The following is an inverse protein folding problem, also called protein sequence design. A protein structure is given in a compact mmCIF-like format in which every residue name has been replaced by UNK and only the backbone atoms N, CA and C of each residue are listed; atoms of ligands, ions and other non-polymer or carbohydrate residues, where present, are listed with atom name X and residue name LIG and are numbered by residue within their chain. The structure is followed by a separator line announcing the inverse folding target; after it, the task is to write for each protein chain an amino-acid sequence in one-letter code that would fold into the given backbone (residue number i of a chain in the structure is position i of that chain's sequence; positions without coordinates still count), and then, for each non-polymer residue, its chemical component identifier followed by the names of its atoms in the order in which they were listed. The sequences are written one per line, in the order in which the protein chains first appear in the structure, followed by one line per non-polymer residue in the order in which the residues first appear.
data_IF_050915672958
#
_entry.id   IF_050915672958
#
_cell.length_a   1.000
_cell.length_b   1.000
_cell.length_c   1.000
_cell.angle_alpha   90.00
_cell.angle_beta   90.00
_cell.angle_gamma   90.00
#
_symmetry.space_group_name_H-M   'P 1'
#
loop_
_entity.id
_entity.type
_entity.pdbx_description
1 polymer ?
#
# COMPACT_ATOMS: atom_id res chain seq x y z
N UNK A 1 -13.26 28.70 14.63
CA UNK A 1 -12.48 27.75 14.41
C UNK A 1 -13.04 26.15 15.01
N UNK A 2 -12.72 25.32 14.48
CA UNK A 2 -13.22 24.32 14.33
C UNK A 2 -13.11 23.83 12.69
N UNK A 3 -12.18 23.20 11.62
CA UNK A 3 -12.67 22.82 10.72
C UNK A 3 -13.16 21.04 10.48
N UNK A 4 -14.41 21.32 10.29
CA UNK A 4 -15.29 20.45 10.20
C UNK A 4 -14.65 19.48 8.68
N UNK A 5 -14.26 18.56 8.72
CA UNK A 5 -13.49 17.66 7.79
C UNK A 5 -15.19 16.96 7.36
N UNK A 6 -15.50 17.45 6.34
CA UNK A 6 -16.58 16.81 5.28
C UNK A 6 -16.43 15.33 5.24
N UNK A 7 -17.11 14.41 5.67
CA UNK A 7 -16.82 12.69 5.58
C UNK A 7 -17.35 12.01 4.34
N UNK A 8 -17.85 13.35 3.41
CA UNK A 8 -18.57 13.20 1.83
C UNK A 8 -17.74 13.94 1.04
N UNK A 9 -16.31 14.36 1.22
CA UNK A 9 -15.69 14.71 0.38
C UNK A 9 -14.90 13.50 -0.49
N UNK A 10 -15.21 13.51 -1.81
CA UNK A 10 -14.55 12.12 -2.47
C UNK A 10 -13.49 12.34 -2.32
N UNK A 11 -12.76 11.17 -1.13
CA UNK A 11 -11.37 10.76 -1.14
C UNK A 11 -10.64 9.95 -2.86
N UNK A 12 -11.36 10.51 -3.39
CA UNK A 12 -10.91 10.14 -5.01
C UNK A 12 -11.06 12.19 -5.62
N UNK A 13 -9.74 12.24 -6.10
CA UNK A 13 -10.10 13.37 -6.77
C UNK A 13 -9.52 13.26 -8.44
N UNK A 14 -9.41 13.77 -9.45
CA UNK A 14 -9.56 13.19 -11.03
C UNK A 14 -8.01 12.65 -11.11
N UNK A 15 -6.96 13.30 -10.32
CA UNK A 15 -5.57 13.13 -10.49
C UNK A 15 -5.43 11.78 -9.94
N UNK A 16 -6.22 11.43 -8.50
CA UNK A 16 -5.75 9.62 -8.45
C UNK A 16 -6.17 8.93 -8.98
N UNK A 17 -7.88 9.29 -9.73
CA UNK A 17 -8.13 8.50 -10.64
C UNK A 17 -6.75 8.40 -12.10
N UNK A 18 -6.89 9.02 -12.19
CA UNK A 18 -5.56 9.07 -13.14
C UNK A 18 -4.35 8.11 -12.82
N UNK A 19 -3.97 8.10 -11.42
CA UNK A 19 -2.70 7.77 -11.07
C UNK A 19 -3.06 6.52 -11.09
N UNK A 20 -4.65 5.84 -10.24
CA UNK A 20 -4.90 4.57 -9.99
C UNK A 20 -4.71 4.18 -11.59
N UNK A 21 -5.18 4.57 -12.60
CA UNK A 21 -5.66 3.86 -13.92
C UNK A 21 -4.38 3.48 -14.61
N UNK A 22 -2.98 4.16 -14.12
CA UNK A 22 -1.53 3.74 -14.71
C UNK A 22 -0.74 3.11 -13.67
N UNK A 23 -1.35 2.90 -12.40
CA UNK A 23 -0.71 1.94 -11.55
C UNK A 23 -0.11 0.53 -11.63
N UNK A 24 -1.12 0.25 -12.48
CA UNK A 24 -1.42 -1.32 -12.94
C UNK A 24 -0.06 -2.17 -13.02
N UNK A 25 0.89 -1.66 -14.00
CA UNK A 25 2.15 -1.56 -13.53
C UNK A 25 3.37 -1.49 -12.59
N UNK A 26 2.66 -0.91 -11.78
CA UNK A 26 3.73 -0.31 -10.81
C UNK A 26 3.97 -1.06 -9.62
N UNK A 27 5.24 -2.37 -9.80
CA UNK A 27 5.75 -2.98 -8.76
C UNK A 27 6.15 -2.14 -7.80
N UNK A 28 6.33 -0.66 -7.27
CA UNK A 28 6.90 -0.48 -6.12
C UNK A 28 6.46 0.14 -4.79
N UNK A 29 5.72 -1.36 -4.15
CA UNK A 29 5.05 -1.44 -3.46
C UNK A 29 5.57 -1.40 -2.07
N UNK A 30 6.56 0.14 -1.93
CA UNK A 30 7.00 0.26 -1.14
C UNK A 30 8.09 1.22 -1.06
N UNK A 31 8.07 2.01 0.19
CA UNK A 31 9.66 3.39 0.07
C UNK A 31 10.44 2.95 -0.07
N UNK A 32 11.33 1.90 0.18
CA UNK A 32 12.45 1.70 -0.16
C UNK A 32 12.65 -0.01 -0.38
N UNK A 33 13.40 -0.31 -1.32
CA UNK A 33 13.52 -1.44 -1.59
C UNK A 33 14.66 -2.10 -0.68
N UNK A 34 14.70 -2.96 0.44
CA UNK A 34 15.73 -3.37 1.60
C UNK A 34 16.49 -4.32 1.47
N UNK A 35 15.62 -5.32 0.64
CA UNK A 35 16.46 -6.27 0.17
C UNK A 35 16.08 -7.49 -0.90
N UNK A 36 16.65 -8.08 -2.02
CA UNK A 36 15.83 -8.86 -3.04
C UNK A 36 16.84 -9.91 -3.51
N UNK A 37 16.24 -10.82 -3.49
CA UNK A 37 16.54 -12.43 -3.79
C UNK A 37 16.13 -12.98 -4.63
N UNK A 38 16.31 -14.74 -5.33
CA UNK A 38 15.71 -15.34 -6.19
C UNK A 38 14.16 -15.62 -5.95
N UNK A 39 14.00 -15.66 -4.30
CA UNK A 39 12.57 -16.22 -3.74
C UNK A 39 11.87 -14.86 -3.01
N UNK A 40 12.51 -14.00 -2.48
CA UNK A 40 12.02 -12.96 -2.08
C UNK A 40 12.25 -11.22 -2.25
N UNK A 41 11.37 -10.58 -2.23
CA UNK A 41 11.33 -8.90 -2.58
C UNK A 41 10.88 -8.45 -1.19
N UNK A 42 11.78 -7.68 -0.14
CA UNK A 42 11.98 -7.30 1.01
C UNK A 42 11.69 -5.61 1.14
N UNK A 43 10.12 -5.13 1.43
CA UNK A 43 10.47 -3.72 1.55
C UNK A 43 10.35 -2.65 3.09
N UNK A 44 10.64 -1.61 3.10
CA UNK A 44 10.32 -0.82 3.98
C UNK A 44 8.90 0.33 3.56
N UNK A 45 8.16 0.49 4.11
CA UNK A 45 7.07 1.76 4.06
C UNK A 45 7.08 2.39 5.11
N UNK A 46 7.97 3.62 5.21
CA UNK A 46 7.86 5.12 5.53
C UNK A 46 6.85 5.83 5.25
N UNK A 47 5.69 6.32 5.80
CA UNK A 47 5.01 7.70 5.08
C UNK A 47 5.15 8.53 6.63
N UNK A 48 5.07 9.56 6.48
CA UNK A 48 4.71 10.95 7.36
C UNK A 48 3.71 11.48 7.62
N UNK A 49 3.03 11.88 8.72
CA UNK A 49 1.62 12.23 8.84
C UNK A 49 1.44 13.25 7.63
N UNK A 50 0.50 12.99 6.93
CA UNK A 50 -0.29 13.60 5.64
C UNK A 50 0.52 13.24 4.52
N UNK A 51 1.46 12.56 4.05
CA UNK A 51 2.00 11.77 3.40
C UNK A 51 1.12 10.58 2.66
N UNK A 52 2.01 10.23 1.69
CA UNK A 52 1.30 8.56 1.06
C UNK A 52 2.10 8.05 -0.24
N UNK A 53 1.97 6.87 0.09
CA UNK A 53 2.76 5.64 -0.54
C UNK A 53 1.93 5.84 -1.98
N UNK A 54 1.90 6.15 -3.13
CA UNK A 54 1.45 6.57 -4.53
C UNK A 54 0.47 4.97 -4.95
N UNK A 55 -0.63 5.06 -5.59
CA UNK A 55 -1.21 4.00 -6.42
C UNK A 55 0.33 2.91 -6.92
N UNK A 56 0.22 1.73 -6.46
CA UNK A 56 1.18 0.68 -6.61
C UNK A 56 0.12 -0.82 -6.64
N UNK A 57 0.69 -1.72 -7.29
CA UNK A 57 0.34 -3.05 -7.98
C UNK A 57 0.61 -4.35 -6.78
N UNK A 58 0.23 -5.17 -6.16
CA UNK A 58 0.34 -6.21 -5.93
C UNK A 58 0.12 -7.32 -6.90
N UNK A 59 1.18 -8.44 -7.50
CA UNK A 59 0.49 -9.35 -8.23
C UNK A 59 0.94 -11.10 -7.53
N UNK A 60 2.11 -10.58 -6.63
CA UNK A 60 2.70 -11.82 -5.65
C UNK A 60 1.43 -11.42 -4.01
N UNK A 61 1.77 -12.93 -3.73
CA UNK A 61 1.37 -13.53 -2.38
C UNK A 61 2.75 -12.74 -1.81
N UNK A 62 2.22 -12.10 -0.51
CA UNK A 62 2.74 -10.95 0.33
C UNK A 62 2.52 -11.40 2.02
N UNK A 63 3.34 -10.60 2.79
CA UNK A 63 2.59 -10.21 4.05
C UNK A 63 3.05 -8.71 4.44
N UNK A 64 2.70 -8.48 5.28
CA UNK A 64 3.21 -7.08 5.90
C UNK A 64 3.45 -7.08 7.41
N UNK A 65 3.94 -6.84 8.25
CA UNK A 65 3.84 -6.27 9.47
C UNK A 65 4.03 -4.62 10.10
N UNK A 66 3.17 -3.99 10.64
CA UNK A 66 3.00 -3.09 10.94
C UNK A 66 4.36 -2.23 12.38
N UNK A 67 5.15 -1.46 12.11
CA UNK A 67 6.49 -1.39 12.62
C UNK A 67 6.61 -0.22 13.44
N UNK A 68 5.31 0.84 13.57
CA UNK A 68 5.15 1.80 14.34
C UNK A 68 3.21 1.42 14.74
N UNK A 69 2.81 2.27 15.12
CA UNK A 69 1.40 2.39 15.65
C UNK A 69 1.09 4.01 14.67
N UNK A 70 0.11 3.61 14.44
CA UNK A 70 -0.13 5.07 13.00
C UNK A 70 -1.82 4.63 12.68
N UNK A 71 -2.57 5.59 11.88
CA UNK A 71 -3.56 5.67 11.24
C UNK A 71 -3.39 5.81 9.77
N UNK A 72 -3.71 4.71 8.90
CA UNK A 72 -3.95 4.93 7.66
C UNK A 72 -5.38 4.47 7.31
N UNK A 73 -5.26 5.51 5.40
CA UNK A 73 -5.60 5.17 4.60
C UNK A 73 -5.86 4.56 3.39
N UNK A 74 -6.32 3.32 2.45
CA UNK A 74 -6.25 2.84 1.28
C UNK A 74 -7.47 3.29 0.88
N UNK A 75 -7.15 3.05 -0.68
CA UNK A 75 -8.36 3.67 -1.51
C UNK A 75 -7.89 2.48 -2.67
N UNK A 76 -9.06 1.70 -2.98
CA UNK A 76 -8.43 0.69 -3.86
C UNK A 76 -9.12 0.98 -5.24
N UNK A 77 -8.46 -0.05 -6.14
CA UNK A 77 -9.04 0.78 -7.43
C UNK A 77 -10.35 0.06 -7.78
N UNK A 78 -10.68 -0.72 -6.93
CA UNK A 78 -12.38 -0.97 -7.11
C UNK A 78 -13.43 0.12 -6.27
N UNK A 79 -12.82 1.07 -5.78
CA UNK A 79 -13.53 2.05 -5.47
C UNK A 79 -13.76 2.47 -3.79
N UNK A 80 -12.98 1.12 -3.23
CA UNK A 80 -13.24 0.85 -2.14
C UNK A 80 -12.17 1.83 -1.29
N UNK A 81 -12.68 2.64 -0.29
CA UNK A 81 -11.96 3.12 0.66
C UNK A 81 -11.41 1.95 2.58
N UNK A 82 -11.12 2.42 2.64
CA UNK A 82 -10.79 1.76 4.06
C UNK A 82 -9.55 2.50 4.69
N UNK A 83 -10.01 2.83 6.10
CA UNK A 83 -9.27 3.32 7.29
C UNK A 83 -9.44 2.34 8.08
N UNK A 84 -8.24 2.63 9.04
CA UNK A 84 -7.21 1.32 9.59
C UNK A 84 -6.70 1.88 10.54
N UNK A 85 -6.87 1.96 12.12
CA UNK A 85 -5.79 1.66 13.17
C UNK A 85 -4.96 0.68 13.02
N UNK A 86 -3.43 1.01 13.51
CA UNK A 86 -2.73 0.01 13.48
C UNK A 86 -1.91 0.08 15.06
N UNK A 87 -1.74 -1.24 15.27
CA UNK A 87 0.00 -1.00 16.63
C UNK A 87 0.35 -2.27 15.86
N UNK A 88 1.65 -2.07 16.36
CA UNK A 88 2.80 -2.85 16.43
C UNK A 88 2.81 -4.15 16.33
N UNK A 89 3.53 -5.00 15.37
CA UNK A 89 2.88 -6.13 15.50
C UNK A 89 1.79 -6.59 14.57
N UNK A 90 1.07 -6.19 14.18
CA UNK A 90 -0.61 -5.93 13.50
C UNK A 90 0.13 -6.68 11.79
N UNK A 91 -0.47 -7.87 11.63
CA UNK A 91 0.16 -8.57 10.73
C UNK A 91 -0.91 -8.96 9.48
N UNK A 92 -0.75 -8.95 8.12
CA UNK A 92 -1.97 -9.54 7.37
C UNK A 92 -1.31 -10.19 6.37
N UNK A 93 -1.73 -11.20 6.42
CA UNK A 93 -1.29 -12.31 4.94
C UNK A 93 -2.11 -12.04 3.61
N UNK A 94 -1.37 -11.79 2.20
CA UNK A 94 -2.56 -11.75 1.15
C UNK A 94 -2.29 -12.57 -0.05
N UNK A 95 -3.10 -12.96 -0.71
CA UNK A 95 -2.87 -14.56 -1.69
C UNK A 95 -3.03 -14.01 -2.78
N UNK A 96 -2.72 -14.19 -4.00
CA UNK A 96 -3.34 -14.16 -5.36
C UNK A 96 -2.81 -15.16 -6.44
N UNK A 97 -4.19 -15.86 -6.86
CA UNK A 97 -3.70 -16.42 -7.88
C UNK A 97 -3.94 -16.03 -9.63
N UNK A 98 -3.15 -17.04 -10.34
CA UNK A 98 -2.88 -16.58 -11.96
C UNK A 98 -3.94 -15.22 -11.86
N UNK A 99 -2.84 -14.28 -12.20
CA UNK A 99 -3.95 -13.19 -13.23
C UNK A 99 -4.31 -12.70 -12.32
N UNK A 100 -4.98 -12.58 -10.83
CA UNK A 100 -5.01 -11.68 -9.75
C UNK A 100 -4.12 -10.43 -9.48
N UNK A 101 -4.58 -9.43 -9.19
CA UNK A 101 -3.90 -8.38 -8.79
C UNK A 101 -4.79 -7.63 -7.93
N UNK A 102 -4.02 -6.87 -7.09
CA UNK A 102 -4.30 -5.67 -6.44
C UNK A 102 -4.11 -4.25 -6.08
N UNK A 103 -4.63 -2.86 -6.31
CA UNK A 103 -3.74 -1.95 -6.44
C UNK A 103 -4.80 -0.73 -5.72
N UNK A 104 -3.86 -0.43 -4.91
CA UNK A 104 -4.07 0.50 -3.86
C UNK A 104 -2.72 1.58 -3.93
N UNK A 105 -3.31 2.61 -2.79
CA UNK A 105 -2.57 3.58 -2.32
C UNK A 105 -2.43 3.38 -0.82
N UNK A 106 -1.39 4.27 -0.05
CA UNK A 106 -1.78 4.26 0.96
C UNK A 106 -1.27 5.64 1.50
N UNK A 107 -2.32 6.13 2.33
CA UNK A 107 -1.93 7.71 2.87
C UNK A 107 -1.62 7.30 4.70
N UNK A 108 -1.49 7.78 5.43
CA UNK A 108 -0.99 8.07 6.76
C UNK A 108 -1.86 9.55 7.00
N UNK A 109 -3.27 9.40 7.79
CA UNK A 109 -4.20 10.26 8.40
C UNK A 109 -3.79 10.43 9.82
N UNK A 110 -2.59 9.49 10.16
CA UNK A 110 -2.77 10.15 11.68
C UNK A 110 -1.22 11.36 12.13
N UNK A 111 -1.07 11.12 13.44
CA UNK A 111 -0.23 11.72 13.46
C UNK A 111 1.51 11.57 14.01
N UNK A 112 2.12 10.07 13.58
CA UNK A 112 2.94 9.73 14.15
C UNK A 112 3.70 9.06 12.60
N UNK A 113 5.37 8.55 12.47
CA UNK A 113 4.97 7.91 11.00
C UNK A 113 4.54 6.85 11.37
N UNK A 114 4.47 6.42 9.90
CA UNK A 114 3.24 5.23 9.61
C UNK A 114 4.15 3.47 9.10
N UNK A 115 4.93 3.12 9.38
CA UNK A 115 5.84 2.14 9.54
C UNK A 115 5.50 0.71 9.11
N UNK A 116 5.86 0.16 7.99
CA UNK A 116 5.56 -1.27 7.78
C UNK A 116 6.65 -1.74 7.48
N UNK A 117 7.28 -3.06 7.28
CA UNK A 117 7.91 -4.21 6.65
C UNK A 117 7.11 -5.01 5.89
N UNK A 118 7.21 -4.66 4.11
CA UNK A 118 6.47 -5.83 3.30
C UNK A 118 7.20 -7.02 2.66
N UNK A 119 7.17 -8.02 2.49
CA UNK A 119 7.54 -9.31 2.25
C UNK A 119 6.74 -9.96 1.05
N UNK A 120 7.35 -10.07 -0.15
CA UNK A 120 6.85 -10.39 -1.32
C UNK A 120 7.12 -11.80 -1.50
N UNK A 121 7.00 -13.16 -2.08
CA UNK A 121 7.03 -13.93 -2.56
C UNK A 121 7.21 -14.16 -3.71
N UNK A 122 8.26 -14.09 -4.29
CA UNK A 122 8.72 -14.59 -5.60
C UNK A 122 8.04 -15.71 -6.30
N UNK A 123 8.12 -16.71 -5.66
CA UNK A 123 7.60 -17.92 -6.04
C UNK A 123 5.94 -18.24 -6.43
N UNK A 124 5.62 -16.98 -6.06
CA UNK A 124 3.75 -16.96 -6.07
C UNK A 124 3.42 -17.84 -7.64
N UNK A 125 2.33 -17.53 -8.06
CA UNK A 125 1.60 -18.05 -9.50
C UNK A 125 1.97 -16.80 -10.47
N UNK A 126 2.33 -15.56 -9.89
CA UNK A 126 2.40 -14.47 -10.65
C UNK A 126 4.27 -14.60 -10.70
N UNK A 127 4.60 -13.70 -12.26
CA UNK A 127 5.83 -12.77 -11.89
C UNK A 127 5.55 -11.65 -11.56
N UNK A 128 6.88 -11.71 -10.66
CA UNK A 128 7.09 -9.61 -10.35
C UNK A 128 7.00 -8.94 -11.41
N UNK A 129 6.54 -7.84 -10.85
CA UNK A 129 6.05 -6.41 -11.71
C UNK A 129 7.85 -6.21 -11.81
N UNK A 130 7.91 -5.65 -12.65
CA UNK A 130 9.47 -4.46 -12.83
C UNK A 130 9.30 -3.39 -11.87
N UNK A 131 10.47 -3.48 -11.56
CA UNK A 131 10.75 -2.03 -10.65
C UNK A 131 11.08 -1.03 -11.67
N UNK A 132 10.93 0.18 -11.78
CA UNK A 132 11.50 1.34 -12.88
C UNK A 132 12.57 2.07 -11.76
#
# INVERSE_FOLDING_TARGET
MHCHTDPNAPHWSADLVNEASRARNNGQVGSRLVNETGEYRIWLIEIKPGERLSFHTHVLNYFWVATSAGQARSRNLDGRVVEVDYAPGDTRHMHFGPGEFMTHDLENIGSTVLSFTTVEDKRSPNQPLLLD
#
